data_IF_789179450627
#
_entry.id   IF_789179450627
#
_cell.length_a   1.000
_cell.length_b   1.000
_cell.length_c   1.000
_cell.angle_alpha   90.00
_cell.angle_beta   90.00
_cell.angle_gamma   90.00
#
_symmetry.space_group_name_H-M   'P 1'
#
loop_
_entity.id
_entity.type
_entity.pdbx_description
1 polymer ?
#
# COMPACT_ATOMS: atom_id res chain seq x y z
N UNK A 1 3.87 6.96 -37.37
CA UNK A 1 4.72 7.75 -36.79
C UNK A 1 4.31 8.12 -35.30
N UNK A 2 5.30 8.30 -34.14
CA UNK A 2 4.67 7.96 -32.89
C UNK A 2 5.54 9.73 -32.45
N UNK A 3 4.37 10.54 -32.15
CA UNK A 3 4.85 12.08 -32.28
C UNK A 3 5.91 12.14 -31.22
N UNK A 4 7.05 12.28 -31.18
CA UNK A 4 8.24 13.12 -30.46
C UNK A 4 8.41 14.05 -29.10
N UNK A 5 7.22 14.18 -29.21
CA UNK A 5 7.33 15.85 -29.17
C UNK A 5 6.47 15.86 -27.14
N UNK A 6 5.87 15.28 -26.98
CA UNK A 6 5.44 14.97 -25.74
C UNK A 6 5.60 14.10 -24.69
N UNK A 7 6.91 13.87 -24.56
CA UNK A 7 8.22 13.22 -24.10
C UNK A 7 8.29 13.71 -22.60
N UNK A 8 8.13 13.44 -21.25
CA UNK A 8 8.48 13.74 -19.93
C UNK A 8 9.79 12.64 -19.85
N UNK A 9 11.18 13.01 -19.91
CA UNK A 9 11.81 12.20 -19.21
C UNK A 9 12.36 12.28 -17.91
N UNK A 10 12.27 10.76 -17.05
CA UNK A 10 12.10 10.76 -15.10
C UNK A 10 13.08 9.61 -15.53
N UNK A 11 13.63 9.69 -13.77
CA UNK A 11 14.63 9.11 -13.70
C UNK A 11 13.93 7.07 -13.22
N UNK A 12 12.78 7.23 -12.61
CA UNK A 12 11.73 6.19 -12.43
C UNK A 12 10.39 6.50 -13.05
N UNK A 13 10.05 5.83 -14.12
CA UNK A 13 8.95 5.86 -14.82
C UNK A 13 7.55 5.41 -13.85
N UNK A 14 8.08 4.25 -12.78
CA UNK A 14 6.88 3.85 -12.05
C UNK A 14 6.72 4.77 -10.92
N UNK A 15 7.65 5.57 -10.15
CA UNK A 15 7.69 6.62 -9.36
C UNK A 15 6.74 7.65 -10.03
N UNK A 16 7.01 8.10 -10.71
CA UNK A 16 6.60 9.16 -11.64
C UNK A 16 5.28 8.93 -11.89
N UNK A 17 4.87 7.69 -12.45
CA UNK A 17 3.21 7.34 -12.50
C UNK A 17 2.63 7.71 -11.28
N UNK A 18 3.34 7.10 -10.57
CA UNK A 18 2.19 7.06 -9.04
C UNK A 18 2.15 8.73 -8.38
N UNK A 19 2.96 9.37 -8.96
CA UNK A 19 2.51 10.69 -8.70
C UNK A 19 1.74 11.69 -9.29
N UNK A 20 1.69 10.94 -10.70
CA UNK A 20 1.34 11.82 -12.07
C UNK A 20 -0.16 11.04 -11.79
N UNK A 21 -0.71 9.78 -11.06
CA UNK A 21 -1.80 9.05 -11.19
C UNK A 21 -2.14 10.05 -9.68
N UNK A 22 -1.62 10.51 -8.06
CA UNK A 22 -2.03 10.63 -7.08
C UNK A 22 -2.33 12.29 -8.04
N UNK A 23 -2.20 12.91 -8.53
CA UNK A 23 -2.12 14.69 -9.20
C UNK A 23 -3.56 14.47 -9.84
N UNK A 24 -3.48 13.26 -10.86
CA UNK A 24 -4.74 13.30 -11.65
C UNK A 24 -5.62 13.03 -11.18
N UNK A 25 -6.37 12.31 -10.12
CA UNK A 25 -7.67 12.01 -9.35
C UNK A 25 -7.35 13.20 -8.32
N UNK A 26 -6.57 14.12 -7.94
CA UNK A 26 -6.44 15.40 -7.00
C UNK A 26 -6.64 15.09 -5.83
N UNK A 27 -5.47 14.36 -5.43
CA UNK A 27 -4.48 13.61 -4.02
C UNK A 27 -5.67 12.94 -3.56
N UNK A 28 -6.79 11.85 -3.65
CA UNK A 28 -7.80 11.89 -3.16
C UNK A 28 -7.11 10.62 -1.63
N UNK A 29 -5.95 10.54 -1.31
CA UNK A 29 -5.26 9.60 -0.04
C UNK A 29 -5.03 10.87 0.85
N UNK A 30 -5.18 12.08 0.55
CA UNK A 30 -4.86 13.37 1.64
C UNK A 30 -6.61 13.64 2.25
N UNK A 31 -7.32 12.97 1.52
CA UNK A 31 -8.72 13.05 2.19
C UNK A 31 -9.43 12.10 3.34
N UNK A 32 -8.59 11.00 3.42
CA UNK A 32 -8.93 9.67 3.68
C UNK A 32 -8.03 9.56 4.98
N UNK A 33 -8.31 8.64 5.74
CA UNK A 33 -6.75 7.87 6.56
C UNK A 33 -6.57 6.70 5.95
N UNK A 34 -5.40 6.66 5.45
CA UNK A 34 -4.84 5.55 4.61
C UNK A 34 -4.14 4.38 5.73
N UNK A 35 -4.54 3.48 6.23
CA UNK A 35 -3.64 2.03 6.58
C UNK A 35 -3.34 1.54 5.85
N UNK A 36 -1.87 0.88 6.38
CA UNK A 36 -1.37 -0.01 5.27
C UNK A 36 -0.95 -1.16 5.74
N UNK A 37 -0.87 -2.46 5.34
CA UNK A 37 -0.53 -3.42 6.48
C UNK A 37 0.40 -4.41 5.49
N UNK A 38 1.34 -4.49 6.11
CA UNK A 38 2.28 -5.69 5.44
C UNK A 38 2.38 -6.66 6.02
N UNK A 39 3.41 -7.44 5.39
CA UNK A 39 3.81 -8.81 6.29
C UNK A 39 3.83 -10.21 5.12
N UNK A 40 4.28 -11.42 5.56
CA UNK A 40 4.19 -12.79 4.61
C UNK A 40 2.84 -12.91 4.93
N UNK A 41 2.26 -13.47 5.97
CA UNK A 41 1.01 -13.88 6.19
C UNK A 41 0.39 -12.38 7.06
N UNK A 42 -1.17 -12.83 7.15
CA UNK A 42 -2.69 -12.09 8.31
C UNK A 42 -2.61 -10.89 7.71
N UNK A 43 -2.21 -10.29 6.51
CA UNK A 43 -2.15 -9.39 5.95
C UNK A 43 -3.57 -9.04 5.69
N UNK A 44 -4.53 -10.37 4.66
CA UNK A 44 -5.64 -9.85 4.66
C UNK A 44 -6.62 -10.24 5.74
N UNK A 45 -6.53 -11.10 6.90
CA UNK A 45 -7.41 -11.31 8.09
C UNK A 45 -7.43 -9.73 8.78
N UNK A 46 -5.87 -9.20 8.62
CA UNK A 46 -5.65 -8.19 9.39
C UNK A 46 -6.47 -6.61 8.96
N UNK A 47 -6.65 -6.85 7.43
CA UNK A 47 -7.13 -5.95 6.80
C UNK A 47 -8.79 -6.01 7.43
N UNK A 48 -9.38 -7.39 7.09
CA UNK A 48 -10.82 -7.44 7.32
C UNK A 48 -11.21 -6.97 8.72
N UNK A 49 -10.44 -7.55 9.65
CA UNK A 49 -10.75 -7.08 11.16
C UNK A 49 -10.60 -5.42 11.72
N UNK A 50 -9.29 -4.89 10.45
CA UNK A 50 -9.47 -3.11 11.00
C UNK A 50 -10.38 -2.71 10.34
N UNK A 51 -11.13 -2.97 9.13
CA UNK A 51 -12.21 -2.71 8.66
C UNK A 51 -13.64 -2.79 9.18
N UNK A 52 -14.19 -3.78 9.90
CA UNK A 52 -15.00 -3.93 10.87
C UNK A 52 -14.89 -3.53 12.13
N UNK A 53 -13.83 -3.14 12.66
CA UNK A 53 -13.72 -2.10 14.08
C UNK A 53 -14.01 -1.12 13.59
N UNK A 54 -13.65 -0.40 12.51
CA UNK A 54 -13.69 0.75 12.21
C UNK A 54 -15.06 0.83 11.83
N UNK A 55 -15.22 0.07 11.45
CA UNK A 55 -17.12 0.21 10.90
C UNK A 55 -18.24 0.33 11.89
N UNK A 56 -17.83 -0.45 13.10
CA UNK A 56 -18.48 -0.52 14.35
C UNK A 56 -18.40 1.03 14.87
N UNK A 57 -17.37 1.55 14.82
CA UNK A 57 -17.40 2.83 15.01
C UNK A 57 -17.87 3.60 14.12
N UNK A 58 -18.30 3.65 13.48
CA UNK A 58 -19.17 4.68 12.65
C UNK A 58 -18.68 5.16 11.54
N UNK A 59 -17.47 4.62 11.00
CA UNK A 59 -16.53 4.90 9.74
C UNK A 59 -17.04 4.73 8.41
N UNK A 60 -16.70 5.06 7.59
CA UNK A 60 -17.17 4.83 6.61
C UNK A 60 -15.68 4.20 5.74
N UNK A 61 -16.07 2.84 5.90
CA UNK A 61 -14.16 2.40 5.40
C UNK A 61 -14.05 1.43 4.21
N UNK A 62 -13.45 2.02 2.70
CA UNK A 62 -12.51 1.18 1.69
C UNK A 62 -11.81 0.45 2.32
N UNK A 63 -11.55 -0.90 1.25
CA UNK A 63 -10.87 -1.78 1.23
C UNK A 63 -9.84 -1.98 0.32
N UNK A 64 -8.80 -2.43 0.35
CA UNK A 64 -7.68 -3.07 -1.24
C UNK A 64 -7.48 -3.64 -0.68
N UNK A 65 -7.19 -5.21 -1.04
CA UNK A 65 -6.77 -6.42 -0.80
C UNK A 65 -6.48 -7.54 -1.58
N UNK A 66 -6.54 -8.35 -1.84
CA UNK A 66 -6.24 -9.82 -2.15
C UNK A 66 -7.53 -10.36 -2.97
N UNK A 67 -8.47 -10.23 -1.92
CA UNK A 67 -9.67 -10.44 -2.36
C UNK A 67 -10.25 -10.06 -3.24
N UNK A 68 -9.92 -9.08 -2.95
CA UNK A 68 -11.30 -7.62 -3.49
C UNK A 68 -11.03 -6.52 -3.44
N UNK A 69 -11.77 -5.22 -4.00
CA UNK A 69 -11.19 -3.99 -3.32
C UNK A 69 -12.98 -3.77 -2.72
N UNK A 70 -13.30 -3.22 -2.04
CA UNK A 70 -14.46 -2.84 -1.21
C UNK A 70 -14.35 -1.12 -1.38
N UNK A 71 -15.29 -0.53 -2.41
CA UNK A 71 -15.68 0.91 -2.39
C UNK A 71 -17.12 1.36 -1.97
N UNK A 72 -17.68 1.59 -0.98
CA UNK A 72 -18.64 1.91 -0.60
C UNK A 72 -19.48 0.43 -0.62
N UNK A 73 -20.76 0.15 -1.05
CA UNK A 73 -21.24 -1.21 -1.77
C UNK A 73 -20.71 -1.79 -2.46
N UNK A 74 -19.37 -1.63 -3.60
CA UNK A 74 -19.23 -1.76 -4.47
C UNK A 74 -18.18 -2.97 -4.02
N UNK A 75 -17.91 -4.53 -5.02
CA UNK A 75 -17.29 -4.83 -4.50
C UNK A 75 -16.06 -5.26 -6.25
N UNK A 76 -15.15 -4.94 -6.41
CA UNK A 76 -14.36 -5.68 -6.91
C UNK A 76 -13.36 -6.23 -7.30
N UNK A 77 -13.33 -7.91 -7.49
CA UNK A 77 -12.40 -8.68 -7.34
C UNK A 77 -11.10 -7.94 -7.93
N UNK A 78 -9.97 -8.37 -6.99
CA UNK A 78 -8.66 -8.00 -7.15
C UNK A 78 -7.77 -9.06 -8.16
N UNK A 79 -7.23 -8.55 -8.84
CA UNK A 79 -6.02 -9.22 -10.04
C UNK A 79 -4.57 -9.17 -9.12
N UNK A 80 -4.18 -8.39 -7.82
CA UNK A 80 -3.27 -8.30 -7.33
C UNK A 80 -3.25 -7.70 -5.87
N UNK A 81 -2.68 -8.23 -5.12
CA UNK A 81 -2.67 -7.83 -3.56
C UNK A 81 -2.61 -6.57 -3.66
N UNK A 82 -1.98 -5.67 -3.85
CA UNK A 82 -1.25 -4.19 -3.94
C UNK A 82 -1.35 -3.98 -5.75
N UNK A 83 -2.57 -3.14 -6.13
CA UNK A 83 -3.11 -2.52 -7.35
C UNK A 83 -1.80 -1.77 -7.89
N UNK A 84 -1.79 -1.64 -9.21
CA UNK A 84 -0.69 -0.60 -10.14
C UNK A 84 -1.21 0.94 -9.74
N UNK A 85 -0.61 1.89 -8.95
CA UNK A 85 -0.72 2.71 -8.83
C UNK A 85 -1.68 3.81 -9.08
N UNK A 86 -1.91 4.20 -10.79
CA UNK A 86 -3.48 4.54 -11.21
C UNK A 86 -4.30 3.80 -10.64
N UNK A 87 -4.72 2.65 -11.04
CA UNK A 87 -5.67 2.00 -10.29
C UNK A 87 -5.82 1.94 -8.65
N UNK A 88 -4.71 2.44 -7.91
CA UNK A 88 -4.99 2.31 -6.39
C UNK A 88 -5.11 3.79 -6.28
N UNK A 89 -4.96 4.75 -7.04
CA UNK A 89 -5.84 6.27 -6.79
C UNK A 89 -7.23 6.68 -7.65
N UNK A 90 -7.08 5.74 -8.21
CA UNK A 90 -8.96 5.58 -9.07
C UNK A 90 -9.29 5.26 -7.73
N UNK A 91 -9.22 3.75 -7.09
CA UNK A 91 -9.97 3.50 -6.02
C UNK A 91 -10.17 5.08 -4.78
N UNK A 92 -9.04 5.26 -4.79
CA UNK A 92 -9.19 5.89 -3.77
C UNK A 92 -10.16 7.34 -3.93
N UNK A 93 -10.12 7.78 -5.65
CA UNK A 93 -10.91 8.50 -5.48
C UNK A 93 -12.39 8.31 -5.42
N UNK A 94 -12.97 7.26 -6.18
CA UNK A 94 -14.26 6.71 -5.70
C UNK A 94 -14.26 6.54 -4.34
N UNK A 95 -13.74 6.18 -4.00
CA UNK A 95 -14.05 5.84 -2.19
C UNK A 95 -14.27 7.07 -1.51
N UNK A 96 -13.76 7.92 -2.00
CA UNK A 96 -14.30 9.48 -1.74
C UNK A 96 -15.42 9.81 -1.70
N UNK A 97 -15.61 10.03 -3.50
CA UNK A 97 -17.08 10.12 -3.51
C UNK A 97 -17.89 9.26 -3.46
N UNK A 98 -17.67 7.87 -2.51
CA UNK A 98 -18.40 6.99 -1.42
C UNK A 98 -18.94 7.79 -0.37
N UNK A 99 -18.08 8.86 -0.24
CA UNK A 99 -18.08 8.80 1.60
C UNK A 99 -17.33 8.39 2.54
N UNK A 100 -16.05 7.42 1.80
CA UNK A 100 -15.32 6.71 2.81
C UNK A 100 -14.50 7.79 3.55
N UNK A 101 -14.26 8.12 5.01
CA UNK A 101 -13.16 8.58 5.53
C UNK A 101 -12.03 7.69 6.02
N UNK A 102 -12.12 6.47 5.62
CA UNK A 102 -10.62 5.55 5.96
C UNK A 102 -10.55 4.40 4.82
N UNK A 103 -9.29 4.43 4.38
CA UNK A 103 -8.93 3.29 3.86
C UNK A 103 -8.11 2.16 4.57
N UNK A 104 -8.55 1.07 4.22
CA UNK A 104 -7.90 -0.47 4.72
C UNK A 104 -7.10 -0.45 3.59
N UNK A 105 -5.69 -1.07 3.70
CA UNK A 105 -5.32 -1.69 2.32
C UNK A 105 -3.90 -2.68 2.81
N UNK A 106 -3.74 -3.48 1.86
CA UNK A 106 -2.12 -4.49 1.85
C UNK A 106 -1.22 -4.14 0.99
N UNK A 107 -0.13 -3.78 1.36
CA UNK A 107 0.60 -3.53 1.20
C UNK A 107 1.71 -4.63 0.86
N UNK A 108 1.69 -4.92 -0.34
CA UNK A 108 2.63 -6.45 -0.48
C UNK A 108 4.17 -5.41 -0.87
N UNK A 109 5.21 -6.53 -0.48
CA UNK A 109 6.34 -5.77 -0.79
C UNK A 109 7.13 -5.58 -1.78
N UNK A 110 6.34 -6.21 -3.26
CA UNK A 110 6.25 -6.11 -4.23
C UNK A 110 6.04 -4.62 -4.92
N UNK A 111 4.42 -4.61 -3.99
CA UNK A 111 3.95 -3.14 -4.19
C UNK A 111 4.98 -2.00 -3.96
N UNK A 112 5.45 -2.14 -2.67
CA UNK A 112 6.66 -1.46 -2.10
C UNK A 112 7.85 -0.98 -3.25
N UNK A 113 8.58 -2.39 -3.88
CA UNK A 113 9.62 -2.25 -4.49
C UNK A 113 9.38 -1.95 -6.10
N UNK A 114 7.88 -1.85 -6.87
CA UNK A 114 7.45 -1.27 -7.80
C UNK A 114 6.68 0.15 -7.81
N UNK A 115 7.14 0.64 -6.91
CA UNK A 115 6.73 2.13 -6.22
C UNK A 115 5.07 2.15 -6.70
N UNK A 116 4.45 1.31 -6.47
CA UNK A 116 2.46 1.37 -6.53
C UNK A 116 2.18 2.05 -5.42
N UNK A 117 3.01 2.25 -4.22
CA UNK A 117 2.26 2.74 -2.91
C UNK A 117 3.16 4.28 -2.77
N UNK A 118 4.18 4.69 -4.10
CA UNK A 118 4.61 5.95 -3.60
C UNK A 118 3.91 7.09 -4.03
N UNK A 119 4.23 7.72 -2.84
CA UNK A 119 3.35 9.05 -2.63
C UNK A 119 1.90 8.71 -1.94
N UNK A 120 1.87 8.09 -1.42
CA UNK A 120 0.58 7.95 -0.67
C UNK A 120 0.82 7.91 1.02
N UNK A 121 0.24 8.99 1.60
CA UNK A 121 0.57 9.83 3.04
C UNK A 121 -0.01 8.53 4.10
N UNK A 122 0.33 7.30 4.48
CA UNK A 122 -0.07 6.50 5.22
C UNK A 122 -0.35 7.27 6.58
N UNK A 123 -1.74 6.83 7.32
CA UNK A 123 -1.70 7.31 8.56
C UNK A 123 -0.98 6.44 9.44
N UNK A 124 -1.09 4.93 9.38
CA UNK A 124 -0.53 4.46 10.12
C UNK A 124 -0.04 3.09 8.91
N UNK A 125 1.04 2.67 9.50
CA UNK A 125 1.64 1.03 8.81
C UNK A 125 1.86 0.32 9.94
N UNK A 126 1.45 -1.34 9.28
CA UNK A 126 1.15 -2.18 10.42
C UNK A 126 2.02 -3.13 9.69
N UNK A 127 3.12 -3.72 10.45
CA UNK A 127 3.85 -4.95 10.41
C UNK A 127 3.24 -6.02 11.47
N UNK A 128 3.33 -7.33 10.39
CA UNK A 128 2.51 -8.67 10.90
C UNK A 128 3.50 -9.40 11.41
N UNK A 129 4.53 -9.80 10.47
CA UNK A 129 5.18 -10.88 10.48
C UNK A 129 6.44 -11.12 9.07
N UNK A 130 7.35 -11.81 9.09
CA UNK A 130 8.15 -11.86 8.09
C UNK A 130 8.73 -13.44 7.94
N UNK A 131 8.70 -13.94 7.04
CA UNK A 131 9.30 -16.03 6.50
C UNK A 131 9.38 -15.49 5.01
N UNK A 132 10.15 -16.12 5.14
CA UNK A 132 10.99 -16.65 3.85
C UNK A 132 10.03 -16.82 2.79
N UNK A 133 9.36 -16.01 2.05
CA UNK A 133 8.59 -15.68 1.09
C UNK A 133 9.19 -15.38 -0.41
N UNK A 134 8.37 -14.99 -1.81
CA UNK A 134 8.88 -14.45 -2.68
C UNK A 134 10.05 -13.87 -2.80
N UNK A 135 11.15 -15.00 -3.22
CA UNK A 135 12.24 -15.34 -3.48
C UNK A 135 12.15 -15.76 -4.76
N UNK A 136 12.97 -15.31 -5.65
CA UNK A 136 13.01 -15.98 -6.81
C UNK A 136 13.21 -14.88 -8.58
N UNK A 137 13.06 -15.23 -9.49
CA UNK A 137 13.77 -14.68 -10.64
C UNK A 137 12.98 -13.42 -11.22
N UNK A 138 11.82 -13.47 -10.68
CA UNK A 138 10.66 -12.48 -11.11
C UNK A 138 9.98 -11.67 -10.21
N UNK A 139 10.57 -12.17 -8.23
CA UNK A 139 10.31 -11.73 -7.06
C UNK A 139 11.37 -10.54 -6.83
N UNK A 140 11.73 -10.77 -5.52
CA UNK A 140 13.23 -10.77 -5.10
C UNK A 140 14.11 -11.64 -4.94
N UNK A 141 15.13 -11.05 -4.96
CA UNK A 141 16.83 -11.17 -5.31
C UNK A 141 16.77 -11.85 -4.28
N UNK A 142 16.82 -11.67 -3.12
CA UNK A 142 17.53 -12.27 -1.36
C UNK A 142 16.58 -11.86 -0.78
N UNK A 143 16.36 -12.19 0.76
CA UNK A 143 15.60 -12.53 1.81
C UNK A 143 16.04 -10.76 2.31
N UNK A 144 16.98 -10.25 2.22
CA UNK A 144 17.62 -9.09 2.61
C UNK A 144 16.63 -7.66 1.65
N UNK A 145 16.76 -8.43 0.70
CA UNK A 145 15.71 -7.18 -0.41
C UNK A 145 14.34 -7.25 -0.23
N UNK A 146 13.82 -8.87 0.30
CA UNK A 146 12.27 -8.55 0.71
C UNK A 146 11.83 -7.98 2.02
N UNK A 147 13.19 -8.59 2.66
CA UNK A 147 12.60 -7.70 4.37
C UNK A 147 12.69 -5.67 3.94
N UNK A 148 14.01 -5.10 3.19
CA UNK A 148 14.38 -4.24 2.88
C UNK A 148 12.97 -3.03 2.65
N UNK A 149 12.12 -4.13 1.64
CA UNK A 149 10.77 -3.76 0.80
C UNK A 149 9.98 -4.01 2.18
N UNK A 150 9.61 -4.73 2.59
CA UNK A 150 8.62 -4.14 3.45
C UNK A 150 8.47 -3.37 4.36
N UNK A 151 10.13 -2.88 4.71
CA UNK A 151 10.55 -1.75 5.63
C UNK A 151 10.10 -0.31 4.92
N UNK A 152 10.03 -0.39 3.64
CA UNK A 152 9.37 0.95 2.80
C UNK A 152 8.21 1.61 3.42
N UNK A 153 7.12 0.86 3.99
CA UNK A 153 5.82 1.29 4.29
C UNK A 153 6.02 2.11 5.28
N UNK A 154 7.20 1.53 6.44
CA UNK A 154 7.36 2.58 7.55
C UNK A 154 7.88 4.13 7.14
N UNK A 155 8.48 4.37 6.14
CA UNK A 155 9.00 5.82 5.38
C UNK A 155 8.11 6.22 4.81
N UNK A 156 6.87 5.72 4.66
CA UNK A 156 5.53 6.66 4.03
C UNK A 156 4.51 6.84 5.21
N UNK A 157 4.56 6.08 6.72
CA UNK A 157 3.62 6.50 7.31
C UNK A 157 4.03 7.20 8.09
N UNK A 158 3.26 7.84 8.60
CA UNK A 158 3.02 8.61 10.11
C UNK A 158 3.36 7.73 11.67
N UNK A 159 2.58 6.95 11.80
CA UNK A 159 2.57 5.92 12.85
C UNK A 159 2.91 4.48 12.12
N UNK A 160 3.95 3.81 12.65
CA UNK A 160 4.45 2.58 12.63
C UNK A 160 3.79 1.63 13.78
N UNK A 161 2.90 0.34 13.56
CA UNK A 161 2.63 -0.63 14.64
C UNK A 161 3.54 -2.15 14.20
N UNK A 162 3.88 -2.76 14.80
CA UNK A 162 4.65 -4.00 14.41
C UNK A 162 4.71 -4.78 15.55
N UNK A 163 4.59 -6.23 14.99
CA UNK A 163 4.49 -7.25 16.42
C UNK A 163 5.72 -7.56 16.37
N UNK A 164 5.80 -7.35 17.32
CA UNK A 164 7.55 -7.47 18.63
C UNK A 164 8.17 -8.88 18.63
N UNK A 165 7.02 -9.60 18.60
CA UNK A 165 7.41 -11.00 18.74
C UNK A 165 8.09 -11.71 17.57
N UNK A 166 7.69 -11.24 16.21
CA UNK A 166 8.60 -11.60 15.02
C UNK A 166 10.28 -11.46 15.16
N UNK A 167 10.55 -12.11 14.92
CA UNK A 167 12.11 -12.02 15.11
C UNK A 167 12.79 -10.71 14.20
N UNK A 168 12.49 -10.89 13.48
CA UNK A 168 13.07 -9.67 12.05
C UNK A 168 12.41 -8.06 12.23
N UNK A 169 11.55 -8.22 13.71
CA UNK A 169 10.92 -7.01 13.57
C UNK A 169 11.65 -5.74 13.77
N UNK A 170 13.20 -6.15 14.17
CA UNK A 170 14.32 -4.69 14.71
C UNK A 170 14.85 -4.33 13.16
N UNK A 171 14.92 -5.45 12.28
CA UNK A 171 15.49 -5.69 10.98
C UNK A 171 14.52 -4.61 9.87
N UNK A 172 13.12 -4.80 9.72
CA UNK A 172 11.98 -4.11 9.16
C UNK A 172 11.85 -2.72 9.63
N UNK A 173 12.13 -2.85 11.26
CA UNK A 173 11.42 -1.55 11.70
C UNK A 173 12.56 -0.55 12.01
N UNK A 174 13.71 -0.97 12.46
CA UNK A 174 14.59 0.27 12.96
C UNK A 174 16.06 0.42 11.37
N UNK A 175 15.97 -0.56 10.20
CA UNK A 175 16.85 -0.31 9.50
C UNK A 175 16.27 0.83 8.53
N UNK A 176 15.31 1.22 9.04
CA UNK A 176 14.76 2.37 8.10
C UNK A 176 14.18 3.93 9.14
N UNK A 177 14.49 3.54 10.27
CA UNK A 177 14.50 4.89 11.36
C UNK A 177 15.79 5.17 11.77
N UNK A 178 16.78 5.99 10.86
CA UNK A 178 17.35 7.08 11.30
C UNK A 178 16.90 8.17 11.85
N UNK A 179 16.53 7.85 13.20
CA UNK A 179 16.02 8.81 14.00
C UNK A 179 17.39 9.70 14.58
#
# INVERSE_FOLDING_TARGET
QMCIRDRIKVEDTRYALALMSAAYFGYPADKMKVIGITGTKGKTTTTYMIKSILEETGHKVGLIGTIEAIIGDKKIPSCNTTPESYTIHKYFAEMVEAGCDCVVMEVSSQGLMLHRTAGIPFEIGIFTNLGRDHIGPNEHKDFDDYKRCKGLLFKQCKLGIANVDDKYFKDVFLSLIHI
#
